data_IF_249859380227
#
_entry.id   IF_249859380227
#
_cell.length_a   1.000
_cell.length_b   1.000
_cell.length_c   1.000
_cell.angle_alpha   90.00
_cell.angle_beta   90.00
_cell.angle_gamma   90.00
#
_symmetry.space_group_name_H-M   'P 1'
#
loop_
_entity.id
_entity.type
_entity.pdbx_description
1 polymer ?
#
# COMPACT_ATOMS: atom_id res chain seq x y z
N UNK A 1 -21.52 36.70 -27.67
CA UNK A 1 -20.83 35.76 -28.11
C UNK A 1 -21.08 34.33 -27.20
N UNK A 2 -21.62 33.21 -27.88
CA UNK A 2 -21.55 31.98 -27.45
C UNK A 2 -20.28 30.91 -27.38
N UNK A 3 -19.49 30.58 -26.17
CA UNK A 3 -18.23 29.84 -26.35
C UNK A 3 -18.74 28.78 -27.02
N UNK A 4 -17.65 28.51 -28.30
CA UNK A 4 -17.11 27.48 -28.61
C UNK A 4 -17.95 26.08 -27.53
N UNK A 5 -18.30 25.13 -28.27
CA UNK A 5 -18.64 23.96 -27.19
C UNK A 5 -17.51 23.34 -27.00
N UNK A 6 -17.11 23.13 -25.77
CA UNK A 6 -16.17 22.34 -25.03
C UNK A 6 -16.67 20.77 -25.61
N UNK A 7 -15.85 19.88 -26.73
CA UNK A 7 -16.89 18.60 -26.57
C UNK A 7 -16.63 17.89 -25.48
N UNK A 8 -17.23 17.11 -25.22
CA UNK A 8 -17.18 16.22 -23.64
C UNK A 8 -15.73 15.29 -23.58
N UNK A 9 -14.99 15.55 -22.98
CA UNK A 9 -14.10 14.95 -23.33
C UNK A 9 -13.92 13.30 -23.22
N UNK A 10 -15.28 12.62 -23.19
CA UNK A 10 -15.84 10.77 -23.41
C UNK A 10 -15.70 11.14 -24.96
N UNK A 11 -16.19 12.12 -25.62
CA UNK A 11 -16.01 12.08 -26.94
C UNK A 11 -15.00 11.95 -27.68
N UNK A 12 -13.75 13.01 -26.93
CA UNK A 12 -12.25 12.38 -27.30
C UNK A 12 -11.12 11.39 -27.19
N UNK A 13 -12.26 10.64 -26.32
CA UNK A 13 -11.35 9.33 -26.10
C UNK A 13 -12.30 8.44 -25.60
N UNK A 14 -12.92 7.74 -25.74
CA UNK A 14 -13.56 7.04 -26.17
C UNK A 14 -13.86 5.79 -25.03
N UNK A 15 -12.40 5.12 -25.70
CA UNK A 15 -11.73 4.06 -24.70
C UNK A 15 -11.54 4.30 -23.20
N UNK A 16 -10.50 5.61 -23.29
CA UNK A 16 -10.73 6.08 -21.20
C UNK A 16 -12.33 6.17 -20.87
N UNK A 17 -13.17 6.67 -21.72
CA UNK A 17 -13.95 7.10 -20.69
C UNK A 17 -14.95 5.56 -20.86
N UNK A 18 -14.98 4.37 -21.45
CA UNK A 18 -14.98 3.18 -20.86
C UNK A 18 -14.44 2.60 -20.02
N UNK A 19 -13.58 2.42 -19.92
CA UNK A 19 -12.43 2.65 -18.78
C UNK A 19 -12.87 3.26 -17.61
N UNK A 20 -13.04 4.25 -17.71
CA UNK A 20 -13.80 5.02 -16.53
C UNK A 20 -14.50 4.34 -16.19
N UNK A 21 -15.79 4.41 -16.76
CA UNK A 21 -17.40 4.12 -16.83
C UNK A 21 -17.21 2.25 -16.09
N UNK A 22 -16.34 1.18 -16.68
CA UNK A 22 -16.08 -0.19 -15.73
C UNK A 22 -15.34 0.24 -14.51
N UNK A 23 -14.26 0.91 -14.51
CA UNK A 23 -13.60 0.61 -12.86
C UNK A 23 -14.55 1.40 -12.05
N UNK A 24 -15.50 2.39 -12.04
CA UNK A 24 -16.67 3.29 -11.28
C UNK A 24 -17.60 1.66 -11.27
N UNK A 25 -18.36 1.27 -12.11
CA UNK A 25 -19.22 0.42 -11.47
C UNK A 25 -18.22 -0.83 -11.12
N UNK A 26 -17.67 -0.99 -11.23
CA UNK A 26 -16.71 -2.07 -10.35
C UNK A 26 -16.33 -1.73 -9.23
N UNK A 27 -15.89 -0.35 -8.83
CA UNK A 27 -16.04 -0.12 -7.36
C UNK A 27 -17.39 0.16 -6.88
N UNK A 28 -18.35 0.56 -7.42
CA UNK A 28 -20.01 0.61 -7.22
C UNK A 28 -20.08 -0.45 -6.58
N UNK A 29 -20.03 -1.86 -7.07
CA UNK A 29 -20.58 -3.20 -6.96
C UNK A 29 -19.57 -3.84 -5.97
N UNK A 30 -18.17 -3.48 -6.08
CA UNK A 30 -17.37 -3.41 -4.52
C UNK A 30 -18.13 -2.78 -3.19
N UNK A 31 -18.99 -1.82 -3.39
CA UNK A 31 -19.06 -1.27 -2.28
C UNK A 31 -20.77 -2.01 -2.07
N UNK A 32 -21.36 -2.25 -3.00
CA UNK A 32 -22.46 -3.00 -2.65
C UNK A 32 -22.49 -4.35 -1.77
N UNK A 33 -22.00 -4.79 -2.41
CA UNK A 33 -21.97 -6.66 -2.39
C UNK A 33 -20.52 -6.89 -1.09
N UNK A 34 -19.61 -6.19 -0.97
CA UNK A 34 -18.44 -6.56 -0.03
C UNK A 34 -18.16 -5.50 0.58
N UNK A 35 -18.86 -4.42 0.34
CA UNK A 35 -18.70 -2.98 1.43
C UNK A 35 -16.97 -2.43 1.98
N UNK A 36 -16.34 -2.60 0.49
CA UNK A 36 -15.45 -1.99 0.66
C UNK A 36 -15.21 -1.26 -0.99
N UNK A 37 -13.77 -0.66 -1.22
CA UNK A 37 -13.89 0.14 -2.49
C UNK A 37 -12.45 -0.16 -3.25
N UNK A 38 -12.20 -1.99 -3.05
CA UNK A 38 -11.24 -3.08 -3.20
C UNK A 38 -11.26 -2.98 -5.19
N UNK A 39 -12.72 -3.40 -5.26
CA UNK A 39 -13.43 -3.40 -6.40
C UNK A 39 -13.85 -4.98 -6.58
N UNK A 40 -15.04 -4.90 -7.61
CA UNK A 40 -15.72 -6.34 -7.15
C UNK A 40 -14.78 -7.64 -7.67
N UNK A 41 -13.93 -7.21 -9.16
CA UNK A 41 -13.22 -7.90 -9.48
C UNK A 41 -11.83 -8.63 -8.53
N UNK A 42 -11.42 -7.68 -8.06
CA UNK A 42 -10.50 -7.69 -7.08
C UNK A 42 -11.20 -8.76 -5.50
N UNK A 43 -11.92 -8.44 -5.37
CA UNK A 43 -12.96 -9.19 -4.12
C UNK A 43 -12.99 -10.62 -4.58
N UNK A 44 -13.73 -10.57 -5.82
CA UNK A 44 -13.96 -12.02 -6.76
C UNK A 44 -12.46 -12.81 -6.64
N UNK A 45 -11.60 -12.26 -7.17
CA UNK A 45 -10.07 -12.79 -7.11
C UNK A 45 -9.76 -13.38 -6.12
N UNK A 46 -10.04 -12.21 -4.73
CA UNK A 46 -9.25 -12.75 -3.55
C UNK A 46 -10.23 -13.86 -2.94
N UNK A 47 -11.43 -14.22 -3.44
CA UNK A 47 -12.29 -15.37 -2.36
C UNK A 47 -12.08 -16.48 -3.53
N UNK A 48 -11.97 -16.38 -4.55
CA UNK A 48 -11.11 -17.66 -5.22
C UNK A 48 -9.37 -17.97 -4.80
N UNK A 49 -8.87 -17.07 -4.53
CA UNK A 49 -7.51 -17.12 -3.81
C UNK A 49 -7.63 -17.94 -2.57
N UNK A 50 -8.27 -17.30 -1.75
CA UNK A 50 -8.81 -17.91 -0.48
C UNK A 50 -9.08 -19.43 -0.60
N UNK A 51 -9.92 -19.83 -1.46
CA UNK A 51 -10.19 -21.03 -1.86
C UNK A 51 -9.17 -21.94 -2.45
N UNK A 52 -8.13 -21.71 -3.03
CA UNK A 52 -6.82 -22.00 -3.24
C UNK A 52 -6.15 -22.18 -2.28
N UNK A 53 -5.60 -21.02 -1.61
CA UNK A 53 -5.00 -21.03 0.07
C UNK A 53 -5.64 -22.60 0.66
N UNK A 54 -6.91 -22.91 0.96
CA UNK A 54 -7.04 -23.69 1.95
C UNK A 54 -7.42 -24.82 1.10
N UNK A 55 -7.11 -25.03 -0.22
CA UNK A 55 -6.30 -26.39 -0.85
C UNK A 55 -4.91 -26.54 -0.13
N UNK A 56 -3.85 -25.59 -0.72
CA UNK A 56 -2.61 -25.81 -0.09
C UNK A 56 -2.87 -26.08 1.57
N UNK A 57 -3.03 -25.20 2.01
CA UNK A 57 -2.78 -25.17 3.64
C UNK A 57 -2.77 -26.91 4.22
N UNK A 58 -3.95 -27.55 3.06
CA UNK A 58 -3.87 -28.92 3.56
C UNK A 58 -2.25 -29.71 3.19
N UNK A 59 -1.65 -29.43 2.21
CA UNK A 59 -0.40 -29.65 1.98
C UNK A 59 1.14 -29.36 3.06
N UNK A 60 0.42 -28.09 3.60
CA UNK A 60 2.05 -27.39 4.33
C UNK A 60 2.03 -27.73 5.60
N UNK A 61 0.48 -28.17 6.10
CA UNK A 61 0.70 -28.48 7.26
C UNK A 61 1.24 -27.49 8.95
N UNK A 62 1.12 -26.27 8.61
CA UNK A 62 1.46 -25.52 9.28
C UNK A 62 0.92 -25.13 11.04
N UNK A 63 2.03 -25.94 11.87
CA UNK A 63 1.48 -26.38 13.28
C UNK A 63 0.71 -24.93 13.75
N UNK A 64 -0.32 -24.44 14.29
CA UNK A 64 -0.67 -23.46 14.83
C UNK A 64 -0.20 -22.95 15.84
N UNK A 65 0.40 -21.79 15.88
CA UNK A 65 0.73 -21.10 16.99
C UNK A 65 0.44 -19.80 17.38
N UNK A 66 0.06 -19.74 18.80
CA UNK A 66 -0.47 -18.72 19.33
C UNK A 66 0.20 -17.32 19.02
N UNK A 67 0.11 -16.34 18.17
CA UNK A 67 0.74 -15.25 17.97
C UNK A 67 -0.28 -13.78 18.06
N UNK A 68 -0.22 -13.62 19.75
CA UNK A 68 -1.49 -11.92 19.96
C UNK A 68 -1.55 -11.28 18.77
N UNK A 69 -0.33 -10.87 18.12
CA UNK A 69 -0.14 -9.87 16.86
C UNK A 69 -1.23 -10.60 15.22
N UNK A 70 -1.35 -12.27 14.92
CA UNK A 70 -1.83 -12.54 14.28
C UNK A 70 -3.46 -12.99 14.47
N UNK A 71 -3.85 -12.62 15.64
CA UNK A 71 -4.90 -13.15 16.29
C UNK A 71 -5.62 -11.36 16.18
N UNK A 72 -4.80 -10.67 16.46
CA UNK A 72 -5.17 -8.77 16.40
C UNK A 72 -5.39 -8.97 14.68
N UNK A 73 -4.57 -9.19 14.12
CA UNK A 73 -4.35 -8.76 12.54
C UNK A 73 -5.64 -9.97 11.93
N UNK A 74 -5.97 -11.02 12.21
CA UNK A 74 -7.14 -11.72 12.21
C UNK A 74 -8.46 -11.08 12.48
N UNK A 75 -8.72 -10.09 13.09
CA UNK A 75 -9.56 -9.86 14.05
C UNK A 75 -9.87 -8.13 13.57
N UNK A 76 -9.22 -7.53 13.14
CA UNK A 76 -9.13 -6.05 12.88
C UNK A 76 -8.42 -5.87 11.52
N UNK A 77 -8.09 -6.64 10.64
CA UNK A 77 -7.41 -6.11 9.58
C UNK A 77 -6.01 -5.59 9.47
N UNK A 78 -5.87 -5.25 11.00
CA UNK A 78 -4.43 -4.11 10.86
C UNK A 78 -3.69 -5.07 12.41
N UNK A 79 -2.29 -5.22 12.10
CA UNK A 79 -1.74 -5.28 14.07
C UNK A 79 -0.37 -4.20 14.22
N UNK A 80 -0.27 -4.04 15.48
CA UNK A 80 1.12 -4.01 15.27
C UNK A 80 2.10 -5.30 15.56
N UNK A 81 3.73 -4.75 14.98
CA UNK A 81 4.67 -5.60 15.46
C UNK A 81 5.46 -5.65 16.59
N UNK A 82 5.57 -4.26 16.37
CA UNK A 82 6.35 -3.56 17.46
C UNK A 82 7.66 -3.09 16.85
N UNK A 83 9.01 -3.76 17.60
CA UNK A 83 10.25 -3.07 17.40
C UNK A 83 10.80 -4.95 17.13
N UNK A 84 10.92 -5.19 16.19
CA UNK A 84 11.02 -6.63 15.84
C UNK A 84 12.57 -6.95 14.96
N UNK A 85 12.70 -5.74 14.37
CA UNK A 85 14.49 -5.43 13.72
C UNK A 85 15.52 -4.98 14.72
N UNK A 86 16.77 -5.38 13.91
CA UNK A 86 17.72 -5.24 14.94
C UNK A 86 18.12 -3.87 14.56
N UNK A 87 18.58 -2.93 15.62
CA UNK A 87 18.86 -1.71 15.68
C UNK A 87 19.91 -1.04 14.62
N UNK A 88 20.76 -1.87 14.78
CA UNK A 88 22.06 -1.56 13.84
C UNK A 88 21.74 -1.68 12.21
N UNK A 89 20.64 -2.63 12.33
CA UNK A 89 20.12 -2.67 10.58
C UNK A 89 19.61 -1.50 9.97
N UNK A 90 18.30 -1.50 11.08
CA UNK A 90 17.31 -0.20 10.89
C UNK A 90 18.45 0.86 10.80
N UNK A 91 19.23 1.16 11.62
CA UNK A 91 19.82 2.30 10.99
C UNK A 91 20.42 2.78 9.90
N UNK A 92 21.08 1.24 9.32
CA UNK A 92 21.85 1.51 8.28
C UNK A 92 20.97 1.27 7.11
N UNK A 93 19.44 0.88 7.23
CA UNK A 93 18.56 1.00 6.26
C UNK A 93 18.15 2.16 5.67
N UNK A 94 17.73 3.35 7.10
CA UNK A 94 17.68 4.68 7.17
C UNK A 94 18.74 5.60 6.33
N UNK A 95 19.58 5.27 7.43
CA UNK A 95 20.96 6.12 6.65
C UNK A 95 21.21 5.88 4.84
N UNK A 96 21.02 4.69 4.50
CA UNK A 96 20.87 4.44 2.85
C UNK A 96 20.00 4.87 2.31
N UNK A 97 18.73 4.97 2.71
CA UNK A 97 17.66 5.61 2.66
C UNK A 97 17.13 6.77 2.25
N UNK A 98 18.25 8.00 3.34
CA UNK A 98 18.37 9.34 3.64
C UNK A 98 19.20 9.63 2.48
N UNK A 99 19.96 9.04 2.21
CA UNK A 99 21.22 9.17 0.97
C UNK A 99 20.50 9.06 -0.13
N UNK A 100 19.61 8.23 -0.89
CA UNK A 100 19.34 7.88 -1.62
C UNK A 100 17.69 8.67 -1.89
N UNK A 101 17.06 8.78 -1.28
CA UNK A 101 15.85 9.38 -1.45
C UNK A 101 15.45 11.20 -2.44
N UNK A 102 16.67 12.02 -2.20
CA UNK A 102 16.61 12.93 -2.67
C UNK A 102 17.27 12.80 -3.57
N UNK A 103 17.94 11.70 -4.29
CA UNK A 103 18.57 11.77 -5.68
C UNK A 103 17.70 11.15 -6.49
N UNK A 104 18.12 12.56 -7.99
CA UNK A 104 16.54 12.17 -9.22
C UNK A 104 17.09 11.06 -9.54
N UNK A 105 18.23 9.96 -9.59
CA UNK A 105 18.29 9.15 -10.90
C UNK A 105 18.15 7.74 -9.81
N UNK A 106 17.99 7.70 -8.77
CA UNK A 106 17.57 7.05 -7.86
C UNK A 106 15.90 7.15 -7.33
N UNK A 107 15.96 7.80 -7.40
CA UNK A 107 13.67 8.32 -6.84
C UNK A 107 13.58 9.08 -7.79
N UNK A 108 12.13 9.20 -7.39
CA UNK A 108 11.21 10.05 -8.22
C UNK A 108 10.41 10.19 -7.38
N UNK A 109 9.72 12.12 -7.83
CA UNK A 109 8.78 12.79 -7.16
C UNK A 109 7.48 11.88 -7.72
N UNK A 110 6.60 11.23 -6.95
CA UNK A 110 5.27 10.91 -6.98
C UNK A 110 4.10 11.76 -6.56
N UNK A 111 4.56 12.65 -5.95
CA UNK A 111 3.64 13.70 -6.10
C UNK A 111 4.11 15.64 -6.09
N UNK A 112 3.90 16.16 -6.70
CA UNK A 112 3.60 17.66 -6.81
C UNK A 112 2.50 18.60 -7.01
N UNK A 113 2.69 19.67 -6.59
CA UNK A 113 1.87 20.42 -7.35
C UNK A 113 2.41 22.45 -7.31
N UNK A 114 1.97 22.30 -8.21
CA UNK A 114 2.74 24.03 -8.74
C UNK A 114 4.34 24.04 -8.32
N UNK A 115 5.03 22.97 -8.52
CA UNK A 115 6.80 22.82 -8.87
C UNK A 115 6.75 22.56 -7.20
N UNK A 116 6.20 22.75 -6.38
CA UNK A 116 6.57 22.01 -4.66
C UNK A 116 6.10 20.69 -4.76
N UNK A 117 7.81 19.33 -4.34
CA UNK A 117 7.31 18.36 -4.00
C UNK A 117 6.75 18.10 -2.79
N UNK A 118 5.48 16.78 -3.05
CA UNK A 118 4.96 16.73 -1.21
C UNK A 118 5.21 15.42 -1.04
N UNK A 119 6.05 14.11 -2.03
CA UNK A 119 6.02 12.78 -1.99
C UNK A 119 7.47 12.45 -2.96
N UNK A 120 8.41 11.72 -2.51
CA UNK A 120 9.19 10.96 -3.27
C UNK A 120 9.27 9.76 -2.90
N UNK A 121 9.48 8.93 -3.57
CA UNK A 121 9.81 7.05 -3.93
C UNK A 121 11.05 6.76 -4.38
N UNK A 122 11.66 5.73 -3.73
CA UNK A 122 12.61 5.10 -4.56
C UNK A 122 12.63 3.81 -5.17
N UNK A 123 13.40 4.00 -6.36
CA UNK A 123 13.27 3.81 -7.56
C UNK A 123 14.15 2.52 -7.56
N UNK A 124 13.64 0.58 -7.92
CA UNK A 124 14.39 -0.82 -7.41
C UNK A 124 14.67 -0.86 -5.76
N UNK A 125 14.22 -0.25 -5.31
CA UNK A 125 14.41 -0.07 -3.51
C UNK A 125 15.67 -1.34 -3.18
N UNK A 126 15.58 -2.59 -3.90
CA UNK A 126 16.12 -3.73 -3.38
C UNK A 126 17.63 -3.49 -3.97
N UNK A 127 18.02 -2.65 -5.15
CA UNK A 127 19.20 -2.69 -5.82
C UNK A 127 20.09 -1.41 -4.85
N UNK A 128 18.84 -0.56 -4.84
CA UNK A 128 19.74 0.91 -4.36
C UNK A 128 19.66 0.49 -2.21
N UNK A 129 19.38 -0.33 -1.79
CA UNK A 129 19.13 -0.43 -0.33
C UNK A 129 19.07 -2.30 -0.47
N UNK A 130 20.38 -2.74 -0.73
CA UNK A 130 20.49 -4.33 -0.47
C UNK A 130 20.02 -4.45 0.80
N UNK A 131 20.51 -4.21 2.13
CA UNK A 131 19.73 -4.61 3.29
C UNK A 131 18.40 -4.24 3.65
N UNK A 132 17.11 -3.88 2.60
CA UNK A 132 16.20 -4.08 3.01
C UNK A 132 15.26 -5.71 2.97
N UNK A 133 16.50 -6.82 2.59
CA UNK A 133 16.24 -7.74 2.60
C UNK A 133 15.98 -8.68 3.24
N UNK A 134 17.19 -7.83 4.22
CA UNK A 134 17.19 -8.45 5.97
C UNK A 134 15.87 -8.21 6.97
N UNK A 135 15.38 -7.46 6.69
CA UNK A 135 13.83 -6.51 7.13
C UNK A 135 12.50 -8.28 7.06
N UNK A 136 13.18 -9.18 6.19
CA UNK A 136 12.28 -9.88 6.30
C UNK A 136 12.68 -11.22 7.21
N UNK A 137 12.64 -10.57 8.40
CA UNK A 137 13.27 -12.10 9.65
C UNK A 137 12.32 -13.04 9.55
N UNK A 138 12.63 -14.30 10.62
CA UNK A 138 12.22 -15.14 11.15
C UNK A 138 10.69 -14.54 11.75
N UNK A 139 10.55 -13.79 12.12
CA UNK A 139 9.23 -13.22 12.84
C UNK A 139 8.09 -12.87 11.77
N UNK A 140 8.56 -11.86 11.01
CA UNK A 140 7.96 -11.48 9.86
C UNK A 140 7.26 -12.66 9.01
N UNK A 141 8.33 -13.80 8.93
CA UNK A 141 8.36 -14.76 7.95
C UNK A 141 6.62 -15.68 8.97
N UNK A 142 7.33 -16.04 10.20
CA UNK A 142 6.41 -16.61 11.15
C UNK A 142 4.98 -15.94 11.24
N UNK A 143 5.37 -14.93 11.43
CA UNK A 143 3.79 -13.83 11.37
C UNK A 143 3.14 -14.31 9.87
N UNK A 144 3.53 -13.94 8.97
CA UNK A 144 3.10 -14.11 7.31
C UNK A 144 2.38 -15.83 6.93
N UNK A 145 2.96 -16.73 7.72
CA UNK A 145 3.17 -17.99 7.14
C UNK A 145 2.03 -18.89 8.23
N UNK A 146 1.86 -18.18 9.69
CA UNK A 146 0.91 -18.47 10.51
C UNK A 146 -0.24 -17.54 10.34
N UNK A 147 -0.51 -16.79 9.71
CA UNK A 147 -1.82 -16.09 9.27
C UNK A 147 -2.37 -16.42 8.10
N UNK A 148 -1.50 -16.64 7.03
CA UNK A 148 -2.03 -17.59 5.46
C UNK A 148 -1.92 -18.75 5.47
N UNK A 149 -1.39 -19.66 6.81
CA UNK A 149 -1.28 -21.05 7.32
C UNK A 149 -0.62 -21.45 5.99
N UNK A 150 0.08 -20.63 4.89
CA UNK A 150 0.90 -21.37 3.93
C UNK A 150 1.77 -20.60 3.69
N UNK A 151 3.14 -20.88 2.54
CA UNK A 151 4.15 -19.67 2.37
C UNK A 151 3.74 -18.61 1.98
N UNK A 152 4.14 -17.76 1.96
CA UNK A 152 4.25 -16.24 1.28
C UNK A 152 5.35 -15.86 0.47
N UNK A 153 4.50 -15.03 -1.05
CA UNK A 153 5.55 -14.18 -1.68
C UNK A 153 5.49 -12.39 -1.37
N UNK A 154 6.71 -12.09 -1.88
CA UNK A 154 6.99 -10.41 -1.82
C UNK A 154 6.55 -10.25 -3.14
N UNK A 155 5.60 -9.47 -3.27
CA UNK A 155 5.26 -8.89 -4.38
C UNK A 155 6.23 -7.46 -5.15
N UNK A 156 6.36 -6.69 -4.26
CA UNK A 156 6.93 -6.01 -4.43
C UNK A 156 7.67 -4.89 -3.14
N UNK A 157 8.62 -4.18 -3.56
CA UNK A 157 9.16 -3.26 -2.53
C UNK A 157 8.93 -1.55 -2.53
N UNK A 158 8.25 -0.89 -1.69
CA UNK A 158 8.07 0.68 -1.76
C UNK A 158 9.08 1.17 -0.38
N UNK A 159 9.44 2.31 -0.78
CA UNK A 159 10.64 2.99 0.46
C UNK A 159 10.27 4.55 -0.24
N UNK A 160 9.41 5.22 0.44
CA UNK A 160 8.71 6.70 0.25
C UNK A 160 9.01 7.79 1.20
N UNK A 161 9.58 9.00 0.94
CA UNK A 161 9.15 10.26 2.10
C UNK A 161 7.56 10.91 1.73
N UNK A 162 6.92 11.29 2.59
CA UNK A 162 5.90 12.28 2.25
C UNK A 162 6.20 13.29 3.18
N UNK A 163 6.25 14.96 2.77
CA UNK A 163 6.26 15.83 3.48
C UNK A 163 4.88 16.97 3.69
N UNK A 164 5.47 17.38 4.59
CA UNK A 164 4.21 18.40 5.07
C UNK A 164 3.45 19.09 3.63
N UNK A 165 2.36 19.31 3.56
CA UNK A 165 1.80 19.55 2.50
C UNK A 165 0.70 20.61 2.88
N UNK A 166 0.41 22.16 2.49
CA UNK A 166 -0.10 23.01 2.86
C UNK A 166 -1.68 22.74 2.75
N UNK A 167 -2.36 23.12 3.96
CA UNK A 167 -4.30 22.88 3.80
C UNK A 167 -4.94 23.49 2.75
N UNK A 168 -4.16 24.67 2.27
CA UNK A 168 -4.56 25.16 0.95
C UNK A 168 -4.84 24.20 -0.23
N UNK A 169 -3.69 23.24 0.11
CA UNK A 169 -3.74 22.50 -1.32
C UNK A 169 -3.85 20.78 -1.04
N UNK A 170 -4.03 20.34 0.82
CA UNK A 170 -5.07 19.36 1.04
C UNK A 170 -6.02 19.09 0.94
N UNK A 171 -6.67 20.36 1.30
CA UNK A 171 -8.22 20.74 0.90
C UNK A 171 -9.13 20.39 -0.56
N UNK A 172 -7.79 20.26 -1.85
CA UNK A 172 -8.41 20.22 -2.66
C UNK A 172 -7.90 19.04 -3.34
N UNK A 173 -6.33 19.10 -3.04
CA UNK A 173 -6.22 18.01 -3.66
C UNK A 173 -5.73 16.68 -2.90
N UNK A 174 -5.28 15.43 -3.02
CA UNK A 174 -4.56 14.69 -2.60
C UNK A 174 -3.28 14.37 -2.95
N UNK A 175 -2.53 15.10 -2.48
CA UNK A 175 -1.11 14.61 -3.14
C UNK A 175 -0.07 13.32 -2.80
N UNK A 176 -0.93 12.57 -1.44
CA UNK A 176 -0.35 11.15 -1.61
C UNK A 176 -1.25 10.40 -0.76
N UNK A 177 -1.91 8.97 -0.41
CA UNK A 177 -3.09 8.61 0.01
C UNK A 177 -3.85 8.93 1.11
N UNK A 178 -3.75 10.08 1.56
CA UNK A 178 -4.61 10.72 2.63
C UNK A 178 -6.03 11.06 2.89
N UNK A 179 -6.27 10.69 2.18
CA UNK A 179 -8.18 10.16 1.92
C UNK A 179 -8.14 9.02 2.34
N UNK A 180 -9.02 9.01 3.12
CA UNK A 180 -9.55 7.24 3.84
C UNK A 180 -10.04 6.34 2.39
N UNK A 181 -9.61 5.25 2.62
CA UNK A 181 -10.08 4.23 1.29
C UNK A 181 -9.22 3.04 1.04
N UNK A 182 -9.99 1.83 0.57
CA UNK A 182 -9.32 0.71 0.71
C UNK A 182 -8.47 0.79 -0.61
N UNK A 183 -6.93 0.06 -0.35
CA UNK A 183 -6.53 -0.29 -1.90
C UNK A 183 -7.51 -0.93 -2.62
N UNK A 184 -6.53 -1.00 -3.98
CA UNK A 184 -7.29 -2.14 -4.85
C UNK A 184 -6.98 -2.68 -5.74
N UNK A 185 -6.00 -4.01 -4.97
CA UNK A 185 -5.48 -4.94 -5.30
C UNK A 185 -6.52 -5.87 -4.82
N UNK A 186 -5.70 -7.35 -5.02
CA UNK A 186 -6.52 -8.69 -4.66
C UNK A 186 -6.97 -8.93 -2.82
N UNK A 187 -7.80 -9.02 -2.28
CA UNK A 187 -8.08 -9.01 -1.09
C UNK A 187 -7.19 -9.53 -0.20
N UNK A 188 -6.45 -10.57 -1.00
CA UNK A 188 -5.60 -11.45 -0.24
C UNK A 188 -4.44 -11.23 0.13
N UNK A 189 -3.98 -10.16 -0.51
CA UNK A 189 -2.67 -9.28 -0.51
C UNK A 189 -2.42 -8.31 1.28
N UNK A 190 -1.78 -8.51 1.40
CA UNK A 190 -0.85 -7.86 2.55
C UNK A 190 -0.41 -6.60 3.02
N UNK A 191 0.12 -5.64 3.43
CA UNK A 191 1.15 -5.10 3.47
C UNK A 191 2.03 -4.73 4.88
N UNK A 192 3.37 -4.75 4.76
CA UNK A 192 4.28 -4.92 6.58
C UNK A 192 4.77 -3.18 5.66
N UNK A 193 4.98 -2.65 6.80
CA UNK A 193 5.16 -1.39 6.81
C UNK A 193 6.47 -0.96 8.18
N UNK A 194 7.71 -0.64 7.82
CA UNK A 194 8.52 0.02 8.69
C UNK A 194 8.47 1.18 8.55
N UNK A 195 8.71 1.63 9.60
CA UNK A 195 9.15 3.26 10.38
C UNK A 195 10.62 3.20 9.76
N UNK A 196 11.07 4.37 9.15
CA UNK A 196 12.64 4.53 8.97
C UNK A 196 13.37 5.66 9.97
N UNK A 197 12.12 6.95 10.54
CA UNK A 197 12.56 7.64 11.76
C UNK A 197 11.59 7.24 13.20
N UNK A 198 11.71 8.36 13.71
CA UNK A 198 10.68 8.29 14.73
C UNK A 198 9.33 8.87 14.37
N UNK A 199 8.09 8.40 14.42
CA UNK A 199 6.85 8.94 14.14
C UNK A 199 5.81 9.31 15.06
N UNK A 200 5.61 10.72 15.38
CA UNK A 200 5.46 11.67 16.11
C UNK A 200 3.68 11.19 15.65
N UNK A 201 2.72 12.06 16.54
CA UNK A 201 1.31 12.24 15.84
C UNK A 201 1.72 13.46 14.88
N UNK A 202 3.37 14.75 14.54
CA UNK A 202 3.26 15.83 13.68
C UNK A 202 4.19 14.88 12.86
N UNK A 203 4.05 13.93 12.57
CA UNK A 203 5.11 13.26 11.39
C UNK A 203 3.97 12.55 10.53
N UNK A 204 2.72 13.09 10.15
CA UNK A 204 1.80 12.20 9.60
C UNK A 204 1.51 10.83 9.88
N UNK A 205 1.59 10.32 10.80
CA UNK A 205 1.43 8.64 11.14
C UNK A 205 0.49 8.31 10.49
N UNK A 206 0.61 6.88 10.36
CA UNK A 206 -0.65 5.98 9.56
C UNK A 206 -2.00 5.86 10.09
N UNK A 207 -3.21 5.97 9.63
CA UNK A 207 -3.98 5.88 10.54
C UNK A 207 -5.05 4.50 9.46
N UNK A 208 -5.64 3.92 10.85
CA UNK A 208 -6.35 2.66 9.90
C UNK A 208 -8.10 2.28 10.72
N UNK A 209 -9.00 1.89 10.15
CA UNK A 209 -10.07 1.66 11.08
C UNK A 209 -10.13 -0.04 11.04
N UNK A 210 -10.64 -0.71 11.55
CA UNK A 210 -10.80 -2.43 11.49
C UNK A 210 -11.60 -2.72 10.55
N UNK A 211 -11.37 -3.29 9.93
CA UNK A 211 -12.48 -4.43 8.52
C UNK A 211 -13.70 -4.13 8.83
N UNK A 212 -14.80 -4.31 10.48
CA UNK A 212 -15.75 -4.66 10.16
C UNK A 212 -16.01 -3.19 10.70
N UNK A 213 -15.37 -2.11 10.92
CA UNK A 213 -15.96 -0.46 10.93
C UNK A 213 -15.97 -0.33 9.60
N UNK A 214 -14.97 -0.57 8.81
CA UNK A 214 -14.75 -0.59 7.07
C UNK A 214 -16.00 -0.90 6.96
N UNK A 215 -16.67 -2.26 6.94
CA UNK A 215 -18.02 -2.22 6.54
C UNK A 215 -19.39 -1.76 6.37
N UNK A 216 -18.97 -1.35 7.64
CA UNK A 216 -20.28 -0.26 8.71
C UNK A 216 -20.87 1.04 8.13
N UNK A 217 -19.06 1.78 7.89
CA UNK A 217 -19.15 3.16 7.36
C UNK A 217 -19.47 2.49 5.61
N UNK A 218 -18.97 1.61 4.75
CA UNK A 218 -19.25 1.50 3.39
C UNK A 218 -21.06 1.45 3.50
N UNK A 219 -22.23 0.18 4.40
CA UNK A 219 -23.14 0.44 4.78
C UNK A 219 -24.04 1.74 5.27
N UNK A 220 -23.42 2.89 5.80
CA UNK A 220 -23.46 4.30 6.11
C UNK A 220 -23.46 4.54 4.69
N UNK A 221 -23.01 4.77 3.83
CA UNK A 221 -23.20 4.91 2.50
C UNK A 221 -21.66 5.76 1.89
N UNK A 222 -20.63 5.52 2.55
CA UNK A 222 -19.05 6.05 2.11
C UNK A 222 -18.87 5.43 0.55
N UNK A 223 -18.70 6.29 -0.50
CA UNK A 223 -18.75 5.89 -1.79
C UNK A 223 -17.10 6.36 -2.43
N UNK A 224 -17.35 7.95 -2.24
CA UNK A 224 -15.93 8.64 -2.24
C UNK A 224 -15.30 9.01 -1.84
N UNK A 225 -14.05 8.76 -2.32
CA UNK A 225 -12.89 9.40 -1.27
C UNK A 225 -12.50 10.59 -1.07
N UNK A 226 -12.95 11.26 -2.26
CA UNK A 226 -12.66 12.56 -2.47
C UNK A 226 -13.88 13.54 -2.18
N UNK A 227 -14.80 12.97 -2.20
CA UNK A 227 -16.14 13.69 -1.59
C UNK A 227 -17.14 12.59 -0.75
N UNK A 228 -16.51 12.16 0.51
CA UNK A 228 -17.58 11.70 1.28
C UNK A 228 -19.05 12.06 1.35
N UNK A 229 -19.87 11.26 1.26
CA UNK A 229 -21.53 11.26 0.96
C UNK A 229 -21.77 10.88 2.47
N UNK A 230 -20.88 10.82 3.53
CA UNK A 230 -21.33 10.39 5.20
C UNK A 230 -20.54 11.89 5.68
N UNK A 231 -21.01 11.79 7.21
CA UNK A 231 -20.74 13.24 7.74
C UNK A 231 -18.84 12.71 8.43
N UNK A 232 -17.78 13.91 8.38
CA UNK A 232 -16.60 13.55 8.78
C UNK A 232 -16.61 12.80 10.20
N UNK A 233 -17.38 13.53 11.05
CA UNK A 233 -17.53 12.82 12.84
C UNK A 233 -17.60 11.14 12.69
N UNK A 234 -17.81 10.61 11.40
CA UNK A 234 -18.12 9.41 11.60
C UNK A 234 -16.65 8.65 11.00
N UNK A 235 -16.30 8.94 9.88
CA UNK A 235 -15.18 8.55 9.09
C UNK A 235 -14.15 9.16 10.26
N UNK A 236 -13.99 10.35 10.96
CA UNK A 236 -12.41 10.67 11.58
C UNK A 236 -12.83 10.52 13.44
N UNK A 237 -13.91 9.67 13.29
CA UNK A 237 -14.04 9.33 15.02
C UNK A 237 -13.07 8.57 15.86
N UNK A 238 -12.22 8.85 16.72
CA UNK A 238 -10.84 8.45 17.33
C UNK A 238 -11.52 7.03 18.09
N UNK A 239 -12.26 6.91 18.71
CA UNK A 239 -12.95 5.90 18.91
C UNK A 239 -12.80 4.44 18.20
N UNK A 240 -13.04 4.47 16.96
CA UNK A 240 -12.38 3.49 16.04
C UNK A 240 -11.07 3.59 15.07
N UNK A 241 -10.46 4.47 15.16
CA UNK A 241 -8.88 5.01 14.31
C UNK A 241 -8.63 4.33 15.46
N UNK A 242 -7.38 3.39 14.68
CA UNK A 242 -6.09 3.31 15.33
C UNK A 242 -5.17 4.51 14.59
N UNK A 243 -4.10 4.78 15.54
CA UNK A 243 -3.14 5.73 14.90
C UNK A 243 -1.54 4.99 15.42
N UNK A 244 -1.10 4.77 13.86
CA UNK A 244 0.44 3.63 14.50
C UNK A 244 1.43 5.10 14.77
N UNK A 245 1.85 5.67 15.95
CA UNK A 245 3.56 6.59 16.22
C UNK A 245 4.27 5.28 16.27
N UNK A 246 5.45 5.25 16.58
CA UNK A 246 6.45 4.55 17.09
C UNK A 246 7.76 5.52 16.94
N UNK A 247 8.89 5.01 17.59
CA UNK A 247 10.25 4.72 17.00
C UNK A 247 10.32 4.19 15.84
N UNK A 248 11.68 4.45 14.94
CA UNK A 248 11.97 4.20 14.27
C UNK A 248 12.26 2.24 14.29
N UNK A 249 12.23 2.30 13.54
CA UNK A 249 11.96 0.52 13.68
C UNK A 249 10.70 -0.29 13.63
N UNK A 250 9.48 0.20 14.50
CA UNK A 250 8.20 0.43 14.24
C UNK A 250 7.67 -0.35 13.08
N UNK A 251 6.86 -1.59 13.74
CA UNK A 251 6.92 -2.24 12.41
C UNK A 251 5.01 -2.71 12.37
N UNK A 252 4.47 -2.40 11.60
CA UNK A 252 3.18 -2.80 12.03
C UNK A 252 2.44 -3.70 10.09
N UNK A 253 1.23 -4.30 10.38
CA UNK A 253 0.78 -5.07 9.05
C UNK A 253 -0.83 -4.52 8.96
N UNK A 254 -0.99 -4.43 7.71
CA UNK A 254 -2.11 -4.14 7.36
C UNK A 254 -2.93 -5.08 5.99
N UNK A 255 -4.10 -5.47 6.33
CA UNK A 255 -4.91 -5.78 4.82
C UNK A 255 -5.70 -4.41 4.28
N UNK A 256 -5.04 -3.67 4.05
CA UNK A 256 -5.36 -2.28 3.52
C UNK A 256 -6.01 -2.34 2.08
N UNK A 257 -6.72 -3.30 1.83
CA UNK A 257 -7.69 -4.35 0.66
C UNK A 257 -9.54 -3.86 1.64
N UNK A 258 -9.38 -4.41 2.80
CA UNK A 258 -10.54 -4.67 3.26
C UNK A 258 -10.27 -3.46 4.79
N UNK A 259 -9.76 -2.76 4.81
CA UNK A 259 -9.65 -1.81 6.11
C UNK A 259 -9.70 -0.14 5.53
N UNK A 260 -10.51 0.60 6.16
CA UNK A 260 -10.02 1.97 5.41
C UNK A 260 -9.04 2.45 6.07
N UNK A 261 -7.89 3.31 5.26
CA UNK A 261 -6.88 3.75 5.57
C UNK A 261 -6.66 5.04 4.76
N UNK A 262 -5.93 5.37 6.08
CA UNK A 262 -4.98 6.88 5.38
C UNK A 262 -3.60 7.46 5.81
N UNK A 263 -2.71 7.46 5.07
CA UNK A 263 -1.65 8.23 5.88
C UNK A 263 -2.10 10.14 6.28
N UNK A 264 -1.79 10.28 7.44
CA UNK A 264 -1.58 11.36 7.97
C UNK A 264 -0.89 12.27 7.45
N UNK A 265 -0.83 14.12 7.28
CA UNK A 265 0.27 14.82 6.82
C UNK A 265 0.93 15.05 7.58
N UNK A 266 2.54 15.46 7.29
CA UNK A 266 3.22 15.70 8.32
C UNK A 266 3.10 17.17 8.82
N UNK A 267 3.17 17.44 9.62
CA UNK A 267 3.00 19.22 9.98
C UNK A 267 4.43 19.93 8.99
N UNK A 268 4.77 21.20 9.09
CA UNK A 268 5.69 22.20 8.60
C UNK A 268 6.81 22.05 9.41
N UNK A 269 7.84 21.09 8.33
CA UNK A 269 9.05 21.01 9.18
C UNK A 269 9.08 19.20 9.39
N UNK A 270 8.30 19.15 9.34
CA UNK A 270 8.43 17.03 9.62
C UNK A 270 8.21 16.05 8.43
N UNK A 271 8.37 15.46 8.55
CA UNK A 271 9.03 14.19 7.34
C UNK A 271 8.28 12.93 7.52
N UNK A 272 7.92 11.79 7.32
CA UNK A 272 7.42 10.23 7.11
C UNK A 272 8.40 9.86 5.86
N UNK A 273 9.16 8.77 6.75
CA UNK A 273 9.85 7.72 5.67
C UNK A 273 9.89 6.35 6.06
N UNK A 274 9.44 5.80 5.61
CA UNK A 274 8.80 4.34 5.65
C UNK A 274 9.41 3.38 4.61
N UNK A 275 9.07 1.93 4.73
CA UNK A 275 9.33 0.92 3.88
C UNK A 275 7.98 0.22 3.86
N UNK A 276 7.11 0.13 2.83
CA UNK A 276 6.30 -1.38 2.82
C UNK A 276 6.50 -2.08 1.60
N UNK A 277 6.56 -3.43 2.03
CA UNK A 277 6.85 -4.51 1.27
C UNK A 277 5.12 -4.81 1.04
N UNK A 278 4.80 -5.04 -0.22
CA UNK A 278 3.25 -5.90 -0.77
C UNK A 278 3.39 -7.33 -0.91
N UNK A 279 2.90 -8.00 0.05
CA UNK A 279 3.11 -9.69 0.35
C UNK A 279 1.52 -10.27 -0.18
N UNK A 280 1.37 -11.82 -0.92
CA UNK A 280 1.11 -12.90 -0.99
C UNK A 280 1.16 -13.48 -0.98
N UNK A 281 -0.02 -14.78 -1.00
CA UNK A 281 0.06 -16.20 -0.02
C UNK A 281 0.64 -16.86 -1.13
N UNK A 282 1.38 -17.72 -0.96
CA UNK A 282 2.25 -18.67 -2.18
C UNK A 282 1.58 -20.24 -1.68
N UNK A 283 2.05 -20.82 -2.68
CA UNK A 283 2.08 -22.20 -2.75
C UNK A 283 3.68 -22.75 -2.99
N UNK A 284 4.15 -22.10 -2.61
CA UNK A 284 6.32 -22.35 -2.58
C UNK A 284 6.57 -21.16 -1.49
N UNK A 285 7.48 -22.31 -1.04
CA UNK A 285 8.28 -21.19 -0.02
C UNK A 285 8.84 -20.37 -0.31
N UNK A 286 8.70 -19.32 0.74
CA UNK A 286 9.94 -17.90 0.11
C UNK A 286 11.39 -18.05 -0.47
N UNK A 287 11.90 -18.04 -1.42
CA UNK A 287 13.31 -17.93 -2.04
C UNK A 287 14.25 -16.91 -1.58
N UNK A 288 15.45 -17.77 -1.23
CA UNK A 288 16.33 -16.59 -0.99
C UNK A 288 16.96 -15.59 -1.54
N UNK A 289 16.55 -14.98 -2.50
CA UNK A 289 16.68 -14.20 -4.15
C UNK A 289 15.15 -13.63 -4.41
N UNK A 290 14.00 -13.58 -3.24
CA UNK A 290 12.92 -13.33 -3.62
C UNK A 290 12.90 -11.79 -4.20
N UNK A 291 14.16 -11.23 -4.19
CA UNK A 291 13.93 -10.11 -5.02
C UNK A 291 13.84 -9.70 -6.29
N UNK A 292 14.14 -10.75 -6.90
CA UNK A 292 14.67 -11.09 -8.14
C UNK A 292 12.99 -10.99 -9.22
N UNK A 293 12.26 -11.59 -8.12
CA UNK A 293 11.10 -11.65 -8.25
C UNK A 293 9.96 -11.01 -8.57
N UNK A 294 10.23 -9.84 -7.97
CA UNK A 294 8.79 -8.77 -7.62
C UNK A 294 8.60 -7.88 -9.18
N UNK A 295 7.65 -7.74 -9.17
CA UNK A 295 6.86 -7.06 -9.89
C UNK A 295 7.54 -5.81 -10.76
N UNK A 296 7.80 -4.91 -9.45
CA UNK A 296 8.52 -4.22 -10.11
C UNK A 296 9.57 -3.90 -10.93
N UNK A 297 10.41 -5.29 -11.16
CA UNK A 297 11.32 -5.77 -11.78
C UNK A 297 11.05 -5.61 -13.05
N UNK A 298 9.56 -6.72 -13.15
CA UNK A 298 9.37 -7.17 -14.23
C UNK A 298 8.68 -5.73 -15.17
N UNK A 299 8.11 -4.96 -14.51
CA UNK A 299 7.69 -3.47 -14.74
C UNK A 299 9.12 -2.33 -15.32
N UNK A 300 9.85 -2.62 -14.73
CA UNK A 300 11.25 -1.39 -14.87
C UNK A 300 11.81 -2.03 -16.32
N UNK A 301 12.35 -3.54 -16.07
CA UNK A 301 12.33 -4.02 -17.32
C UNK A 301 11.35 -4.09 -19.03
N UNK A 302 10.60 -4.05 -18.57
CA UNK A 302 9.34 -4.38 -19.54
C UNK A 302 9.48 -2.40 -20.28
N UNK A 303 9.59 -1.84 -19.48
CA UNK A 303 9.57 -0.03 -20.27
C UNK A 303 10.64 0.55 -20.01
N UNK A 304 12.32 -0.41 -19.79
CA UNK A 304 13.53 0.31 -20.05
C UNK A 304 14.32 -0.73 -21.61
N UNK A 305 13.25 -1.52 -22.58
CA UNK A 305 13.62 -2.20 -23.17
C UNK A 305 12.47 -1.15 -24.15
N UNK A 306 12.95 -0.83 -24.88
CA UNK A 306 12.32 -0.35 -25.91
C UNK A 306 12.32 -1.19 -27.10
N UNK A 307 11.09 -1.35 -27.34
CA UNK A 307 10.75 -2.32 -28.65
C UNK A 307 12.11 -1.98 -29.58
N UNK A 308 12.35 -0.66 -29.77
CA UNK A 308 13.88 -0.92 -31.11
C UNK A 308 14.84 -0.98 -30.42
N UNK A 309 15.00 -1.52 -29.70
CA UNK A 309 16.69 -2.01 -29.12
C UNK A 309 16.65 -3.71 -29.72
N UNK A 310 15.79 -4.18 -29.59
CA UNK A 310 15.37 -5.81 -29.88
C UNK A 310 15.55 -5.93 -31.78
N UNK A 311 16.01 -5.41 -32.49
CA UNK A 311 16.52 -4.83 -33.89
C UNK A 311 17.61 -4.43 -34.33
N UNK A 312 18.72 -4.37 -33.46
CA UNK A 312 19.97 -3.92 -34.00
C UNK A 312 21.13 -4.94 -33.48
N UNK A 313 21.16 -6.32 -33.37
CA UNK A 313 22.21 -7.28 -33.25
C UNK A 313 22.04 -8.53 -34.06
N UNK A 314 21.56 -8.42 -35.33
CA UNK A 314 21.79 -9.17 -36.42
C UNK A 314 22.12 -8.75 -37.40
N UNK A 315 23.31 -8.18 -37.62
CA UNK A 315 24.38 -7.65 -39.37
C UNK A 315 25.64 -7.92 -39.20
#
# INVERSE_FOLDING_TARGET
MVKANEIPKAIKDPKNAVKVGHSRLDSYMSQLVFKNSAGFANNLHGKRSRAKIKKIQKQFKISPKNIPAVEEFRKNGHALLGIIHDKQLIDEVSSKFKKVIDDEDLSFVRSQHDGQVFSRQIRLVHKNIPEVKKLITAQVIEFFEQYYKTPFKIVDIFAWRNIHVPPEIANKHEMFSSYWHCDGRDTTWTKLFVYLDDVTSKDGPFHVQTSDRTKEIFELGFVDRKKPNIPKELLENPKYITTYTGVKGTTLVGNLELTLHKAGIPELGHTRDLIQFQLAPSDMPLKENWEEDLESVKDYNDRIIPSDLAKKSIT
#
